data_IF_351287570518
#
_entry.id   IF_351287570518
#
_cell.length_a   1.000
_cell.length_b   1.000
_cell.length_c   1.000
_cell.angle_alpha   90.00
_cell.angle_beta   90.00
_cell.angle_gamma   90.00
#
_symmetry.space_group_name_H-M   'P 1'
#
loop_
_entity.id
_entity.type
_entity.pdbx_description
1 polymer ?
#
# COMPACT_ATOMS: atom_id res chain seq x y z
N UNK A 1 -5.41 -13.76 1.98
CA UNK A 1 -4.43 -14.54 1.26
C UNK A 1 -3.64 -15.25 2.79
N UNK A 2 -3.72 -16.67 2.71
CA UNK A 2 -2.71 -16.47 3.80
C UNK A 2 -1.69 -17.03 3.41
N UNK A 3 -0.44 -17.43 4.09
CA UNK A 3 1.19 -17.27 3.67
C UNK A 3 1.31 -18.93 2.69
N UNK A 4 0.01 -19.40 2.74
CA UNK A 4 0.38 -20.43 1.97
C UNK A 4 -0.11 -20.79 0.46
N UNK A 5 -0.77 -19.85 0.16
CA UNK A 5 -1.66 -19.62 -1.15
C UNK A 5 -0.35 -18.77 -1.95
N UNK A 6 0.46 -17.97 -1.33
CA UNK A 6 1.16 -17.27 -1.70
C UNK A 6 2.56 -17.55 -2.18
N UNK A 7 3.17 -18.68 -1.07
CA UNK A 7 4.23 -19.27 -1.69
C UNK A 7 3.74 -20.54 -2.64
N UNK A 8 2.66 -21.33 -3.03
CA UNK A 8 2.45 -21.50 -4.08
C UNK A 8 2.39 -21.35 -5.67
N UNK A 9 1.98 -20.04 -5.34
CA UNK A 9 1.75 -18.85 -7.01
C UNK A 9 3.15 -18.37 -7.36
N UNK A 10 4.00 -18.31 -5.94
CA UNK A 10 5.06 -17.99 -6.31
C UNK A 10 6.05 -19.19 -6.92
N UNK A 11 5.79 -20.54 -6.34
CA UNK A 11 6.51 -21.64 -7.19
C UNK A 11 6.01 -21.87 -8.71
N UNK A 12 4.45 -21.56 -8.92
CA UNK A 12 4.22 -21.82 -9.85
C UNK A 12 4.52 -20.94 -10.97
N UNK A 13 5.08 -19.48 -10.84
CA UNK A 13 5.57 -18.70 -12.02
C UNK A 13 6.95 -19.12 -11.74
N UNK A 14 7.44 -19.51 -10.71
CA UNK A 14 9.50 -19.68 -11.28
C UNK A 14 9.66 -20.92 -11.64
N UNK A 15 7.83 -21.78 -12.03
CA UNK A 15 8.17 -22.58 -13.45
C UNK A 15 8.14 -22.28 -14.76
N UNK A 16 7.77 -21.08 -15.21
CA UNK A 16 7.87 -20.71 -16.14
C UNK A 16 8.98 -20.44 -16.55
N UNK A 17 9.46 -20.91 -17.87
CA UNK A 17 10.66 -20.79 -18.88
C UNK A 17 10.47 -19.16 -19.82
N UNK A 18 9.37 -18.98 -19.88
CA UNK A 18 9.57 -17.68 -20.97
C UNK A 18 9.25 -16.37 -20.16
N UNK A 19 10.49 -15.76 -19.94
CA UNK A 19 10.48 -13.88 -19.24
C UNK A 19 9.62 -13.01 -19.44
N UNK A 20 9.18 -13.39 -20.31
CA UNK A 20 8.36 -12.43 -20.91
C UNK A 20 6.61 -12.83 -20.44
N UNK A 21 6.25 -14.37 -20.49
CA UNK A 21 4.67 -14.52 -19.20
C UNK A 21 5.17 -14.78 -17.98
N UNK A 22 6.32 -14.77 -17.91
CA UNK A 22 6.71 -14.50 -15.92
C UNK A 22 6.42 -12.87 -15.84
N UNK A 23 6.88 -12.18 -16.22
CA UNK A 23 6.45 -10.54 -16.48
C UNK A 23 5.10 -10.38 -16.79
N UNK A 24 4.31 -11.07 -17.23
CA UNK A 24 2.54 -11.06 -16.85
C UNK A 24 2.07 -11.62 -16.59
N UNK A 25 2.27 -12.87 -15.80
CA UNK A 25 1.69 -13.40 -14.55
C UNK A 25 2.04 -13.12 -13.19
N UNK A 26 3.09 -12.13 -13.35
CA UNK A 26 3.58 -11.27 -12.14
C UNK A 26 2.64 -9.92 -11.83
N UNK A 27 2.52 -9.81 -12.99
CA UNK A 27 1.75 -8.31 -13.09
C UNK A 27 -0.04 -8.59 -13.38
N UNK A 28 -0.28 -10.22 -13.19
CA UNK A 28 -1.85 -10.67 -12.75
C UNK A 28 -1.47 -11.20 -11.53
N UNK A 29 -0.85 -11.26 -10.73
CA UNK A 29 -0.76 -11.52 -9.34
C UNK A 29 -1.13 -10.56 -8.77
N UNK A 30 -1.88 -10.31 -8.90
CA UNK A 30 -2.63 -8.87 -8.28
C UNK A 30 -1.94 -7.43 -7.83
N UNK A 31 -2.50 -6.33 -8.76
CA UNK A 31 -2.34 -5.27 -8.98
C UNK A 31 -3.55 -4.90 -7.42
N UNK A 32 -4.42 -5.54 -6.92
CA UNK A 32 -5.47 -5.60 -6.07
C UNK A 32 -4.62 -6.10 -4.59
N UNK A 33 -3.72 -6.82 -4.74
CA UNK A 33 -2.87 -7.78 -3.39
C UNK A 33 -1.89 -6.21 -2.95
N UNK A 34 -1.55 -5.35 -2.92
CA UNK A 34 -0.87 -4.23 -3.34
C UNK A 34 -0.89 -2.44 -2.68
N UNK A 35 -2.47 -2.58 -2.65
CA UNK A 35 -3.17 -1.29 -1.63
C UNK A 35 -2.54 -1.21 -0.66
N UNK A 36 -1.64 -0.72 -0.51
CA UNK A 36 -1.08 -0.12 0.43
C UNK A 36 -1.20 1.02 1.17
N UNK A 37 -1.43 1.43 2.29
CA UNK A 37 -1.62 2.64 2.46
C UNK A 37 -0.24 3.28 3.01
N UNK A 38 0.01 4.79 1.92
CA UNK A 38 0.70 5.19 2.21
C UNK A 38 0.69 6.78 3.10
N UNK A 39 1.56 7.41 4.07
CA UNK A 39 1.01 8.43 4.57
C UNK A 39 2.10 9.68 3.89
N UNK A 40 1.92 10.52 3.13
CA UNK A 40 2.69 11.83 3.00
C UNK A 40 2.53 12.67 3.71
N UNK A 41 3.85 13.23 4.28
CA UNK A 41 4.46 14.37 5.32
C UNK A 41 3.66 15.18 4.63
N UNK A 42 3.15 16.70 5.09
CA UNK A 42 3.19 17.80 4.41
C UNK A 42 5.12 18.06 3.87
N UNK A 43 4.91 19.05 2.95
CA UNK A 43 6.17 19.28 2.36
C UNK A 43 6.39 20.86 2.56
N UNK A 44 5.46 21.33 2.89
CA UNK A 44 5.44 23.09 3.43
C UNK A 44 4.63 23.07 4.46
N UNK A 45 4.20 24.09 5.39
CA UNK A 45 3.29 24.79 5.84
C UNK A 45 1.51 24.35 6.32
N UNK A 46 1.09 23.00 5.94
CA UNK A 46 0.56 21.95 6.03
C UNK A 46 0.15 21.37 7.88
N UNK A 47 -0.80 21.17 7.95
CA UNK A 47 -0.96 20.68 9.78
C UNK A 47 -1.91 19.34 9.36
N UNK A 48 -1.43 19.04 8.25
CA UNK A 48 -2.14 17.37 7.88
C UNK A 48 -1.28 16.19 7.30
N UNK A 49 -1.20 14.93 7.94
CA UNK A 49 -0.72 14.03 7.23
C UNK A 49 -1.68 13.87 5.79
N UNK A 50 -1.77 12.83 4.48
CA UNK A 50 -2.61 13.12 4.05
C UNK A 50 -1.94 11.47 3.45
N UNK A 51 -3.11 10.46 3.86
CA UNK A 51 -3.16 8.91 3.29
C UNK A 51 -3.60 8.70 1.79
N UNK A 52 -2.82 7.63 1.40
CA UNK A 52 -3.17 7.18 0.06
C UNK A 52 -3.11 5.96 -0.38
N UNK A 53 -3.59 5.12 -0.85
CA UNK A 53 -3.43 3.81 -1.24
C UNK A 53 -2.33 4.04 -2.42
N UNK A 54 -1.06 2.92 -2.18
CA UNK A 54 -0.58 2.59 -3.45
C UNK A 54 -1.45 1.91 -4.24
N UNK A 55 -1.38 2.05 -5.74
CA UNK A 55 -1.86 1.61 -6.39
C UNK A 55 -1.16 0.67 -7.47
N UNK A 56 0.17 1.34 -7.83
CA UNK A 56 0.86 0.39 -8.57
C UNK A 56 2.35 1.21 -8.95
N UNK A 57 3.65 0.78 -9.40
CA UNK A 57 4.72 1.33 -9.49
C UNK A 57 4.61 1.69 -11.08
N UNK A 58 5.75 2.68 -11.61
CA UNK A 58 6.43 2.98 -12.31
C UNK A 58 7.03 2.12 -13.05
N UNK A 59 7.56 2.13 -14.20
CA UNK A 59 8.60 1.81 -14.97
C UNK A 59 10.16 1.60 -14.20
N UNK A 60 10.34 2.68 -13.25
CA UNK A 60 11.67 2.89 -12.37
C UNK A 60 11.24 2.69 -11.33
N UNK A 61 10.09 1.95 -11.08
CA UNK A 61 10.31 1.53 -9.54
C UNK A 61 9.48 2.89 -8.37
N UNK A 62 8.79 3.69 -9.18
CA UNK A 62 8.49 5.09 -7.94
C UNK A 62 7.14 4.40 -7.80
N UNK A 63 6.40 4.53 -6.58
CA UNK A 63 5.27 4.27 -6.40
C UNK A 63 4.09 5.08 -6.76
N UNK A 64 2.89 4.74 -7.80
CA UNK A 64 1.71 5.51 -8.46
C UNK A 64 1.03 6.14 -7.14
N UNK A 65 0.55 6.54 -6.62
CA UNK A 65 -0.38 6.77 -5.67
C UNK A 65 -2.12 6.50 -6.59
N UNK A 66 -2.82 5.79 -5.29
CA UNK A 66 -4.00 5.76 -6.07
C UNK A 66 -5.40 6.68 -5.25
N UNK A 67 -5.83 5.81 -4.78
CA UNK A 67 -7.39 6.97 -3.71
C UNK A 67 -6.87 7.22 -2.62
N UNK A 68 -7.09 8.56 -2.41
CA UNK A 68 -6.81 9.38 -0.75
C UNK A 68 -7.86 8.85 -0.30
N UNK A 69 -7.30 7.70 1.24
CA UNK A 69 -7.91 7.41 1.98
C UNK A 69 -8.21 8.84 3.08
N UNK A 70 -7.95 9.57 3.29
CA UNK A 70 -8.30 10.80 3.64
C UNK A 70 -7.23 11.65 4.72
N UNK A 71 -6.98 12.45 5.70
CA UNK A 71 -6.21 13.29 6.14
C UNK A 71 -6.46 13.52 7.81
N UNK A 72 -5.36 13.48 8.26
CA UNK A 72 -5.43 13.47 10.19
C UNK A 72 -4.75 14.72 9.77
N UNK A 73 -4.46 15.73 11.59
CA UNK A 73 -3.86 16.34 11.72
C UNK A 73 -2.89 15.99 12.20
N UNK A 74 -1.57 16.60 11.92
CA UNK A 74 -0.22 16.31 12.72
C UNK A 74 0.08 15.96 14.43
N UNK A 75 -0.92 17.17 14.99
CA UNK A 75 -0.89 16.75 16.15
C UNK A 75 -2.15 14.90 16.65
N UNK A 76 -2.91 15.00 16.13
CA UNK A 76 -3.52 13.99 16.01
C UNK A 76 -3.02 13.08 15.81
N UNK A 77 -1.92 12.77 14.66
CA UNK A 77 -1.34 11.82 14.40
C UNK A 77 0.17 11.21 15.45
N UNK A 78 0.84 12.30 16.05
CA UNK A 78 1.76 12.33 16.71
C UNK A 78 1.01 11.79 18.15
N UNK A 79 0.17 12.29 18.32
CA UNK A 79 -0.58 11.74 19.91
C UNK A 79 -1.29 9.77 19.34
N UNK A 80 -1.32 9.35 18.21
CA UNK A 80 -1.41 7.82 17.70
C UNK A 80 -0.52 7.31 17.06
N UNK A 81 0.72 7.96 17.04
CA UNK A 81 1.49 7.28 15.83
C UNK A 81 1.94 6.11 15.62
N UNK A 82 2.20 5.31 17.40
CA UNK A 82 2.06 4.13 17.04
C UNK A 82 1.16 3.12 16.64
N UNK A 83 -0.07 3.42 17.03
CA UNK A 83 -1.26 2.72 16.42
C UNK A 83 -1.82 2.84 15.37
N UNK A 84 -1.67 3.63 14.43
CA UNK A 84 -1.56 4.15 12.62
C UNK A 84 -0.33 3.28 12.17
N UNK A 85 1.13 3.59 12.86
CA UNK A 85 1.90 2.83 12.02
C UNK A 85 1.59 1.55 11.97
N UNK A 86 1.10 1.26 13.09
CA UNK A 86 0.74 -0.43 13.16
C UNK A 86 0.04 -0.96 12.12
N UNK A 87 -1.60 -0.16 11.85
CA UNK A 87 -2.34 -0.47 11.04
C UNK A 87 -1.87 0.11 9.72
N UNK A 88 -0.81 0.38 9.59
CA UNK A 88 -0.17 0.93 8.05
C UNK A 88 0.22 -0.33 7.63
N UNK A 89 1.10 -0.85 8.41
CA UNK A 89 1.95 -1.85 7.82
C UNK A 89 0.96 -2.91 7.91
N UNK A 90 0.32 -3.16 8.50
CA UNK A 90 -0.66 -4.05 8.30
C UNK A 90 -1.64 -4.16 7.27
N UNK A 91 -1.74 -2.95 6.54
CA UNK A 91 -2.65 -2.46 5.47
C UNK A 91 -4.29 -2.86 6.03
N UNK A 92 -4.25 -2.26 7.12
CA UNK A 92 -5.66 -2.25 7.49
C UNK A 92 -5.94 -1.10 7.21
N UNK A 93 -6.80 -1.08 6.41
CA UNK A 93 -7.04 0.56 5.46
C UNK A 93 -8.66 0.87 6.67
N UNK A 94 -9.88 0.12 6.48
CA UNK A 94 -10.72 0.20 7.45
C UNK A 94 -10.19 1.02 8.84
N UNK A 95 -9.57 0.26 9.44
CA UNK A 95 -9.15 1.09 10.97
C UNK A 95 -8.44 2.33 10.62
N UNK A 96 -7.28 2.38 9.30
CA UNK A 96 -6.96 3.65 9.32
C UNK A 96 -7.91 5.04 8.74
N UNK A 97 -9.13 4.05 8.85
CA UNK A 97 -9.83 5.11 7.96
C UNK A 97 -10.93 6.43 9.32
N UNK A 98 -10.52 5.43 10.50
CA UNK A 98 -11.54 5.83 11.68
C UNK A 98 -10.66 7.05 11.99
N UNK A 99 -9.22 7.18 12.21
CA UNK A 99 -8.03 8.16 12.53
C UNK A 99 -8.17 9.53 11.06
N UNK A 100 -9.20 9.09 9.94
CA UNK A 100 -8.15 9.96 9.02
C UNK A 100 -10.31 10.86 8.08
N UNK A 101 -9.80 11.89 8.03
CA UNK A 101 -11.13 12.92 7.42
C UNK A 101 -10.60 12.69 6.03
N UNK A 102 -12.37 12.55 5.46
CA UNK A 102 -12.06 12.60 4.19
C UNK A 102 -11.69 14.25 3.67
#
# INVERSE_FOLDING_TARGET
MKFQEVKNEILRIAQISDPLKVVEEVKKLHYELFERPKIKRPVKRGNFYYFYLIKSYDKKGHEILGKKLGRISIQDYEENEEIIEQYRKAGNIEKLQKYTQL
#
